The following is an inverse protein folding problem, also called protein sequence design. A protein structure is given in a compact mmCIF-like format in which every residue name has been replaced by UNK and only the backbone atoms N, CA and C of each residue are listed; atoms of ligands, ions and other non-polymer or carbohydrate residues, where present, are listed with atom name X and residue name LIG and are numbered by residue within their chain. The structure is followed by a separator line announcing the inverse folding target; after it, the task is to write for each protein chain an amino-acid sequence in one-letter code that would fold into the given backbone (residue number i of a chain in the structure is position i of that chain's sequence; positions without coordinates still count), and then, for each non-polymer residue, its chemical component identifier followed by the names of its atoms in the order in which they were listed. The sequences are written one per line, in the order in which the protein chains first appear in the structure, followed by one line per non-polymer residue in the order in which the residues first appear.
data_IF_236337595811
#
_entry.id   IF_236337595811
#
_cell.length_a   1.000
_cell.length_b   1.000
_cell.length_c   1.000
_cell.angle_alpha   90.00
_cell.angle_beta   90.00
_cell.angle_gamma   90.00
#
_symmetry.space_group_name_H-M   'P 1'
#
loop_
_entity.id
_entity.type
_entity.pdbx_description
1 polymer ?
#
# COMPACT_ATOMS: atom_id res chain seq x y z
N UNK A 1 -1.37 -4.78 1.51
CA UNK A 1 -2.13 -4.75 2.56
C UNK A 1 -2.31 -3.63 2.59
N UNK A 2 -3.16 -3.09 2.72
CA UNK A 2 -4.23 -1.31 3.15
C UNK A 2 -3.67 -1.02 4.81
N UNK A 3 -3.13 -1.96 5.07
CA UNK A 3 -2.61 -1.26 6.21
C UNK A 3 -1.85 -0.54 6.71
N UNK A 4 -1.52 0.21 7.68
CA UNK A 4 -0.81 1.21 8.00
C UNK A 4 0.62 0.38 8.47
N UNK A 5 1.75 1.21 8.65
CA UNK A 5 2.70 0.58 8.88
C UNK A 5 2.82 0.64 10.55
N UNK A 6 2.50 1.21 11.60
CA UNK A 6 1.52 1.37 12.87
C UNK A 6 0.50 0.21 13.31
N UNK A 7 0.19 0.26 12.54
CA UNK A 7 -1.29 -0.78 12.86
C UNK A 7 -0.49 -2.43 12.64
N UNK A 8 0.46 -2.63 11.57
CA UNK A 8 0.97 -3.90 11.57
C UNK A 8 2.09 -3.89 12.48
N UNK A 9 2.80 -2.52 13.33
CA UNK A 9 3.43 -2.74 14.36
C UNK A 9 2.62 -3.18 15.53
N UNK A 10 1.44 -2.44 15.80
CA UNK A 10 0.24 -2.99 17.01
C UNK A 10 0.07 -4.12 16.87
N UNK A 11 -0.21 -4.81 15.33
CA UNK A 11 -0.19 -5.96 15.46
C UNK A 11 0.30 -7.14 15.47
N UNK A 12 0.69 -8.02 17.02
CA UNK A 12 2.17 -8.44 17.16
C UNK A 12 1.67 -9.71 16.34
N UNK A 13 2.98 -9.93 15.52
CA UNK A 13 3.37 -11.35 15.32
C UNK A 13 2.79 -12.24 16.19
N UNK A 14 2.57 -12.07 17.12
CA UNK A 14 2.04 -13.38 17.85
C UNK A 14 1.13 -13.61 17.61
N UNK A 15 -0.03 -12.84 17.36
CA UNK A 15 -1.57 -12.71 16.75
C UNK A 15 -2.20 -13.60 15.96
N UNK A 16 -1.02 -13.64 14.65
CA UNK A 16 -0.82 -13.93 13.60
C UNK A 16 0.14 -14.98 13.28
N UNK A 17 -0.34 -16.34 12.99
CA UNK A 17 0.94 -17.18 12.52
C UNK A 17 1.69 -16.89 10.64
N UNK A 18 2.30 -15.37 10.92
CA UNK A 18 2.65 -14.95 9.43
C UNK A 18 4.07 -14.33 9.75
N UNK A 19 4.92 -14.88 8.51
CA UNK A 19 6.48 -14.57 9.10
C UNK A 19 6.93 -12.73 8.47
N UNK A 20 6.25 -12.61 8.04
CA UNK A 20 6.43 -11.16 7.02
C UNK A 20 4.85 -10.29 6.98
N UNK A 21 4.73 -9.20 7.17
CA UNK A 21 3.96 -8.08 6.50
C UNK A 21 4.15 -6.93 5.76
N UNK A 22 3.93 -6.99 4.69
CA UNK A 22 3.99 -6.10 3.63
C UNK A 22 3.13 -4.89 3.94
N UNK A 23 3.30 -3.54 4.07
CA UNK A 23 2.36 -2.64 4.16
C UNK A 23 2.31 -1.00 3.52
N UNK A 24 1.79 -0.19 3.45
CA UNK A 24 1.42 0.84 2.62
C UNK A 24 1.65 1.07 1.37
N UNK A 25 1.32 0.18 1.06
CA UNK A 25 1.41 0.51 -0.98
C UNK A 25 2.34 -1.06 -1.66
N UNK A 26 3.55 -1.65 -0.05
CA UNK A 26 4.13 -2.15 -0.33
C UNK A 26 5.35 -1.06 -0.37
N UNK A 27 5.57 -0.51 0.06
CA UNK A 27 6.67 0.77 0.62
C UNK A 27 7.81 0.00 1.95
N UNK A 28 6.77 -0.88 2.84
CA UNK A 28 7.97 -1.45 3.45
C UNK A 28 7.39 -2.58 4.07
N UNK A 29 8.39 -3.70 4.45
CA UNK A 29 8.33 -4.81 4.82
C UNK A 29 8.72 -5.08 6.38
N UNK A 30 7.57 -5.64 7.22
CA UNK A 30 8.04 -6.07 8.82
C UNK A 30 7.73 -7.67 8.70
N UNK A 31 9.29 -8.27 9.68
CA UNK A 31 9.27 -9.55 9.48
C UNK A 31 10.11 -10.31 10.78
N UNK A 32 9.95 -11.41 11.03
CA UNK A 32 10.53 -12.18 12.32
C UNK A 32 12.04 -12.62 11.62
N UNK A 33 13.23 -12.13 12.55
CA UNK A 33 14.70 -12.59 12.43
C UNK A 33 15.00 -13.13 13.25
N UNK A 34 15.14 -14.44 14.08
CA UNK A 34 15.77 -15.06 15.20
C UNK A 34 14.58 -14.54 16.61
N UNK A 35 13.84 -14.06 15.84
CA UNK A 35 12.28 -14.19 17.32
C UNK A 35 12.51 -12.57 17.52
N UNK A 36 13.09 -11.56 16.63
CA UNK A 36 13.55 -10.42 16.68
C UNK A 36 12.96 -9.60 15.51
N UNK A 37 11.88 -8.08 15.87
CA UNK A 37 11.07 -8.04 14.76
C UNK A 37 12.10 -6.98 13.95
N UNK A 38 12.58 -7.37 12.59
CA UNK A 38 13.02 -5.93 11.60
C UNK A 38 12.22 -6.01 10.78
N UNK A 39 12.67 -4.70 9.99
CA UNK A 39 12.04 -4.05 8.53
C UNK A 39 12.86 -3.57 7.97
N UNK A 40 12.49 -3.50 6.73
CA UNK A 40 13.16 -2.56 5.56
C UNK A 40 12.52 -2.05 4.65
N UNK A 41 12.72 -0.38 4.19
CA UNK A 41 12.18 0.14 3.35
C UNK A 41 12.10 -0.15 1.47
N UNK A 42 11.18 -0.23 0.92
CA UNK A 42 11.58 0.02 -0.24
C UNK A 42 13.05 1.07 -1.29
N UNK A 43 13.86 0.31 -1.53
CA UNK A 43 14.87 0.79 -2.36
C UNK A 43 14.40 2.63 -2.66
N UNK A 44 13.08 2.31 -3.71
CA UNK A 44 12.83 3.57 -4.37
C UNK A 44 11.34 4.36 -3.21
N UNK A 45 11.69 4.27 -2.24
CA UNK A 45 10.82 5.19 -1.24
C UNK A 45 11.74 6.65 -1.01
N UNK A 46 10.97 7.72 -1.47
CA UNK A 46 11.95 8.90 -1.01
C UNK A 46 12.44 9.19 0.30
N UNK A 47 12.76 10.35 0.22
CA UNK A 47 13.53 10.40 1.83
C UNK A 47 12.70 12.33 1.58
N UNK A 48 11.85 12.89 1.05
CA UNK A 48 11.18 13.78 1.25
C UNK A 48 9.60 13.48 1.47
N UNK A 49 9.73 12.31 2.00
CA UNK A 49 7.62 12.34 2.77
C UNK A 49 6.96 13.29 2.94
N UNK A 50 7.24 14.16 3.92
CA UNK A 50 6.37 15.15 4.24
C UNK A 50 5.93 16.23 3.31
N UNK A 51 7.00 16.37 2.48
CA UNK A 51 7.24 17.54 1.17
C UNK A 51 6.16 17.25 0.23
N UNK A 52 6.04 15.43 -0.05
CA UNK A 52 5.24 14.72 -1.32
C UNK A 52 4.13 14.34 -0.13
N UNK A 53 3.79 14.23 0.80
CA UNK A 53 2.12 14.32 1.00
C UNK A 53 1.53 15.54 1.45
N UNK A 54 2.55 16.62 1.32
CA UNK A 54 1.72 18.04 1.39
C UNK A 54 1.32 18.47 -0.08
N UNK A 55 2.32 18.38 -0.60
CA UNK A 55 2.10 18.49 -2.75
C UNK A 55 0.42 17.85 -2.75
N UNK A 56 0.52 16.95 -2.66
CA UNK A 56 -0.39 15.75 -3.05
C UNK A 56 -1.70 16.07 -2.21
N UNK A 57 -1.25 16.92 -0.98
CA UNK A 57 -2.64 17.21 -0.35
C UNK A 57 -3.26 18.94 -0.80
N UNK A 58 -2.32 19.37 -1.02
CA UNK A 58 -2.54 20.97 -1.66
C UNK A 58 -2.69 20.86 -3.07
N UNK A 59 -2.23 19.97 -3.73
CA UNK A 59 -3.17 19.95 -5.49
C UNK A 59 -4.41 19.26 -5.41
N UNK A 60 -4.70 18.31 -4.35
CA UNK A 60 -6.17 17.56 -4.49
C UNK A 60 -7.40 18.65 -3.98
N UNK A 61 -6.54 19.81 -3.07
CA UNK A 61 -7.73 20.82 -2.63
C UNK A 61 -8.00 22.09 -3.31
N UNK A 62 -6.89 22.22 -4.21
CA UNK A 62 -7.16 22.88 -4.80
C UNK A 62 -8.68 22.71 -5.72
N UNK A 63 -8.79 21.42 -6.40
CA UNK A 63 -9.99 20.69 -7.02
C UNK A 63 -11.12 20.60 -5.88
N UNK A 64 -11.05 20.13 -4.78
CA UNK A 64 -11.46 19.45 -3.88
C UNK A 64 -11.35 19.48 -2.82
N UNK A 65 -12.04 21.36 -1.69
CA UNK A 65 -11.50 21.55 -1.01
C UNK A 65 -11.79 20.65 0.25
N UNK A 66 -12.69 20.02 0.50
CA UNK A 66 -13.66 19.61 1.35
C UNK A 66 -12.71 17.74 1.16
N UNK A 67 -12.15 17.47 0.54
CA UNK A 67 -11.58 16.26 0.56
C UNK A 67 -10.90 15.83 2.14
N UNK A 68 -11.16 14.66 2.52
CA UNK A 68 -11.21 14.09 3.80
C UNK A 68 -9.52 13.07 3.75
N UNK A 69 -8.52 13.36 4.33
CA UNK A 69 -8.23 12.57 4.29
C UNK A 69 -8.08 11.16 5.83
N UNK A 70 -7.13 10.12 5.16
CA UNK A 70 -7.84 9.18 5.75
C UNK A 70 -7.62 9.21 7.59
N UNK A 71 -8.44 8.39 8.37
CA UNK A 71 -8.70 8.88 9.80
C UNK A 71 -7.33 7.83 10.07
N UNK A 72 -6.52 7.31 9.37
CA UNK A 72 -5.52 6.54 9.77
C UNK A 72 -3.78 6.91 9.40
N UNK A 73 -4.12 8.54 8.68
CA UNK A 73 -2.97 8.93 7.75
C UNK A 73 -1.94 9.38 8.95
N UNK A 74 -1.86 9.49 10.50
CA UNK A 74 -1.43 9.48 11.34
C UNK A 74 -0.35 8.58 11.94
N UNK A 75 -0.76 7.29 10.87
CA UNK A 75 -0.10 5.93 11.94
C UNK A 75 0.54 5.68 10.16
N UNK A 76 0.87 6.62 9.20
CA UNK A 76 1.13 6.14 7.87
C UNK A 76 2.46 6.95 7.77
N UNK A 77 3.69 6.06 7.22
CA UNK A 77 5.28 6.47 7.29
C UNK A 77 5.39 7.02 6.23
N UNK A 78 4.62 6.26 4.71
CA UNK A 78 5.27 6.62 3.30
C UNK A 78 4.17 6.72 2.26
N UNK A 79 3.11 6.33 2.62
CA UNK A 79 2.27 6.40 1.57
C UNK A 79 1.14 7.45 2.19
N UNK A 80 0.08 8.48 1.60
CA UNK A 80 -1.28 9.00 1.63
C UNK A 80 -2.32 9.03 1.06
N UNK A 81 -2.71 8.72 2.44
CA UNK A 81 -4.46 7.94 1.83
C UNK A 81 -5.31 9.06 1.92
N UNK A 82 -6.73 9.01 1.08
CA UNK A 82 -7.50 10.14 1.37
C UNK A 82 -8.56 9.21 1.46
N UNK A 83 -9.63 9.34 2.59
CA UNK A 83 -11.14 8.54 2.65
C UNK A 83 -11.75 8.66 1.27
N UNK A 84 -12.06 7.24 0.68
CA UNK A 84 -12.76 6.86 -0.56
C UNK A 84 -14.15 6.54 0.30
N UNK A 85 -14.38 5.61 1.26
CA UNK A 85 -15.84 4.97 1.99
C UNK A 85 -14.95 4.24 3.45
N UNK A 86 -14.65 4.82 4.11
CA UNK A 86 -14.16 4.32 5.41
C UNK A 86 -15.83 4.44 6.53
N UNK A 87 -16.57 5.73 6.02
CA UNK A 87 -17.90 5.58 6.43
C UNK A 87 -18.70 5.91 5.47
N UNK A 88 -19.83 5.59 5.00
CA UNK A 88 -20.88 5.28 3.86
C UNK A 88 -21.40 6.48 3.91
N UNK A 89 -21.60 7.55 4.55
CA UNK A 89 -21.97 8.90 4.66
C UNK A 89 -21.03 9.84 4.28
N UNK A 90 -19.78 9.35 4.00
CA UNK A 90 -18.48 10.07 3.40
C UNK A 90 -18.04 9.66 1.58
N UNK A 91 -18.35 8.46 1.35
CA UNK A 91 -18.27 7.65 0.34
C UNK A 91 -18.25 8.70 -0.67
N UNK A 92 -17.15 8.95 -1.70
CA UNK A 92 -16.69 9.38 -2.73
C UNK A 92 -17.24 8.77 -3.85
N UNK A 93 -18.15 9.29 -4.56
CA UNK A 93 -17.90 8.90 -6.47
C UNK A 93 -16.71 8.27 -6.78
N UNK A 94 -16.86 7.20 -7.72
CA UNK A 94 -15.89 6.54 -8.11
C UNK A 94 -15.02 7.55 -9.13
N UNK A 95 -16.00 8.00 -9.93
CA UNK A 95 -15.51 9.20 -10.72
C UNK A 95 -14.41 10.09 -10.10
N UNK A 96 -14.94 10.55 -9.17
CA UNK A 96 -14.10 11.44 -8.16
C UNK A 96 -12.64 10.85 -7.29
N UNK A 97 -12.67 9.76 -7.24
CA UNK A 97 -11.77 8.87 -6.60
C UNK A 97 -10.62 8.76 -8.14
N UNK A 98 -10.92 8.49 -8.76
CA UNK A 98 -10.46 8.72 -10.70
C UNK A 98 -9.91 9.38 -10.51
N UNK A 99 -10.43 10.42 -10.74
CA UNK A 99 -9.83 12.09 -10.39
C UNK A 99 -8.87 12.37 -9.70
N UNK A 100 -8.81 12.16 -8.62
CA UNK A 100 -7.90 12.60 -7.64
C UNK A 100 -6.59 11.56 -8.03
N UNK A 101 -6.84 10.54 -8.03
CA UNK A 101 -5.53 9.32 -8.86
C UNK A 101 -5.15 9.88 -9.90
N UNK A 102 -5.69 10.65 -11.01
CA UNK A 102 -5.00 11.38 -12.00
C UNK A 102 -4.45 13.06 -11.89
N UNK A 103 -4.80 13.41 -10.68
CA UNK A 103 -4.01 14.99 -10.02
C UNK A 103 -2.72 14.30 -9.78
N UNK A 104 -2.94 13.30 -8.82
CA UNK A 104 -1.67 12.23 -8.09
C UNK A 104 -0.58 12.21 -8.82
N UNK A 105 -0.82 11.32 -10.53
CA UNK A 105 -0.23 10.93 -11.63
C UNK A 105 0.26 12.20 -12.52
N UNK A 106 -0.71 13.11 -12.61
CA UNK A 106 -0.11 14.48 -13.13
C UNK A 106 1.37 15.11 -12.76
N UNK A 107 0.99 14.57 -11.45
CA UNK A 107 2.48 15.42 -10.06
C UNK A 107 3.72 14.31 -10.39
N UNK A 108 3.81 12.93 -10.96
CA UNK A 108 4.94 11.94 -11.06
C UNK A 108 4.41 11.16 -9.43
N UNK A 109 3.63 11.62 -8.87
CA UNK A 109 3.12 10.19 -8.16
C UNK A 109 2.40 9.06 -8.85
N UNK A 110 2.03 7.89 -7.88
CA UNK A 110 1.28 6.55 -8.32
C UNK A 110 0.55 6.78 -6.93
N UNK A 111 -0.98 5.55 -7.08
CA UNK A 111 -1.74 5.16 -6.13
C UNK A 111 -2.76 4.17 -6.98
N UNK A 112 -3.72 4.23 -5.94
CA UNK A 112 -4.42 3.29 -6.01
C UNK A 112 -5.91 3.24 -5.46
N UNK A 113 -6.90 2.52 -5.51
CA UNK A 113 -8.03 2.71 -5.34
C UNK A 113 -8.18 1.60 -4.53
N UNK A 114 -8.56 1.21 -3.29
CA UNK A 114 -8.63 0.45 -2.22
C UNK A 114 -10.45 0.53 -1.97
N UNK A 115 -11.06 -0.93 -1.25
CA UNK A 115 -12.38 -0.65 -0.85
C UNK A 115 -13.14 0.64 0.08
N UNK A 116 -11.58 0.98 0.62
CA UNK A 116 -12.44 2.08 1.79
C UNK A 116 -11.17 3.20 1.43
N UNK A 117 -9.93 3.31 0.61
CA UNK A 117 -9.05 4.42 0.54
C UNK A 117 -8.42 4.36 -1.10
N UNK A 118 -7.93 6.27 -1.18
CA UNK A 118 -7.63 5.92 -2.11
C UNK A 118 -6.21 6.69 -1.84
N UNK A 119 -4.86 5.36 -2.12
CA UNK A 119 -4.00 5.63 -1.39
C UNK A 119 -2.80 5.82 -2.83
N UNK A 120 -2.32 6.74 -2.19
CA UNK A 120 -0.90 7.95 -3.22
C UNK A 120 0.20 7.53 -2.51
N UNK A 121 1.10 7.68 -3.47
CA UNK A 121 2.90 7.97 -2.69
C UNK A 121 3.83 8.14 -4.01
N UNK A 122 4.94 8.21 -3.73
CA UNK A 122 5.77 9.12 -4.42
C UNK A 122 7.30 7.54 -4.73
N UNK A 123 7.18 7.36 -5.83
CA UNK A 123 8.62 6.11 -5.60
C UNK A 123 7.91 4.73 -6.88
N UNK A 124 8.91 4.33 -7.36
CA UNK A 124 8.70 2.79 -8.29
C UNK A 124 8.17 1.62 -7.35
N UNK A 125 7.82 1.61 -6.27
CA UNK A 125 6.99 -0.05 -5.88
C UNK A 125 5.54 -0.01 -5.40
N UNK A 126 5.07 -0.98 -5.48
CA UNK A 126 3.92 -1.54 -5.43
C UNK A 126 3.91 -2.83 -4.55
N UNK A 127 2.91 -3.41 -4.06
CA UNK A 127 2.94 -4.95 -3.38
C UNK A 127 4.28 -5.59 -4.27
N UNK A 128 3.79 -6.07 -5.46
CA UNK A 128 5.01 -7.16 -6.31
C UNK A 128 6.18 -6.60 -6.27
N UNK A 129 6.31 -5.72 -6.79
CA UNK A 129 8.32 -5.13 -6.33
C UNK A 129 8.44 -5.40 -5.01
N UNK A 130 7.98 -5.08 -3.78
CA UNK A 130 8.16 -5.34 -2.78
C UNK A 130 7.87 -7.00 -2.21
N UNK A 131 7.50 -7.56 -2.59
CA UNK A 131 7.26 -8.89 -2.10
C UNK A 131 8.33 -9.74 -3.20
N UNK A 132 8.69 -9.48 -4.58
CA UNK A 132 9.95 -10.12 -5.08
C UNK A 132 11.62 -9.76 -4.12
N UNK A 133 11.17 -8.43 -3.83
CA UNK A 133 12.65 -8.00 -3.16
C UNK A 133 12.81 -8.77 -1.92
N UNK A 134 11.47 -8.93 -1.03
CA UNK A 134 11.68 -9.77 0.46
C UNK A 134 11.93 -11.14 -0.03
N UNK A 135 11.16 -11.87 -1.25
CA UNK A 135 11.37 -13.12 -1.15
C UNK A 135 13.09 -13.42 -1.84
N UNK A 136 13.50 -12.39 -2.65
CA UNK A 136 15.19 -12.48 -3.08
C UNK A 136 16.04 -11.85 -1.84
N UNK A 137 15.79 -10.99 -1.38
CA UNK A 137 16.43 -10.44 0.19
C UNK A 137 16.64 -11.30 1.36
N UNK A 138 15.55 -11.88 1.84
CA UNK A 138 15.46 -13.01 2.97
C UNK A 138 15.06 -14.42 2.40
N UNK A 139 14.94 -14.61 1.66
CA UNK A 139 14.15 -16.49 1.46
C UNK A 139 15.54 -16.92 0.22
N UNK A 140 16.24 -16.02 -0.44
CA UNK A 140 17.32 -16.33 -1.45
C UNK A 140 16.18 -17.04 -2.39
N UNK A 141 15.34 -16.58 -3.22
CA UNK A 141 14.21 -16.91 -4.08
C UNK A 141 13.81 -15.65 -5.49
N UNK A 142 14.99 -15.92 -6.24
CA UNK A 142 15.00 -14.74 -7.29
C UNK A 142 13.01 -15.27 -7.42
N UNK A 143 12.45 -16.00 -7.89
CA UNK A 143 11.59 -16.14 -8.23
C UNK A 143 9.89 -16.77 -7.91
N UNK A 144 9.38 -15.74 -6.88
CA UNK A 144 8.83 -16.47 -6.01
C UNK A 144 7.28 -17.04 -6.77
N UNK A 145 6.87 -16.63 -8.15
CA UNK A 145 5.94 -17.00 -8.68
C UNK A 145 5.88 -18.49 -9.10
N UNK A 146 6.88 -19.35 -8.76
CA UNK A 146 6.77 -20.82 -9.31
C UNK A 146 7.18 -21.38 -7.70
N UNK A 147 6.94 -20.94 -6.65
CA UNK A 147 7.15 -21.96 -5.61
C UNK A 147 6.08 -21.05 -4.79
N UNK A 148 5.27 -20.19 -4.68
CA UNK A 148 4.15 -19.70 -4.09
C UNK A 148 2.97 -19.55 -4.34
N UNK A 149 1.75 -19.23 -3.65
CA UNK A 149 0.61 -19.02 -3.75
C UNK A 149 0.14 -17.86 -3.60
N UNK A 150 -0.94 -17.52 -4.54
CA UNK A 150 -1.38 -15.64 -4.14
C UNK A 150 -2.88 -15.71 -4.09
N UNK A 151 -3.12 -14.94 -2.62
CA UNK A 151 -4.46 -14.99 -2.87
C UNK A 151 -4.54 -13.42 -2.55
N UNK A 152 -5.71 -13.01 -3.62
CA UNK A 152 -6.45 -11.72 -3.35
C UNK A 152 -7.70 -11.50 -3.43
N UNK A 153 -8.37 -10.20 -3.34
CA UNK A 153 -9.68 -9.99 -3.47
C UNK A 153 -10.17 -9.02 -3.82
N UNK A 154 -9.17 -8.00 -4.06
CA UNK A 154 -9.69 -6.64 -5.00
C UNK A 154 -8.52 -5.98 -6.41
N UNK A 155 -8.97 -4.76 -6.85
CA UNK A 155 -8.37 -4.95 -8.13
C UNK A 155 -7.54 -4.17 -8.27
N UNK A 156 -6.67 -4.05 -7.28
CA UNK A 156 -5.36 -3.54 -6.68
C UNK A 156 -4.60 -4.24 -6.79
N UNK A 157 -4.74 -6.13 -6.83
CA UNK A 157 -4.54 -7.55 -6.66
C UNK A 157 -4.02 -7.59 -8.14
N UNK A 158 -4.33 -7.07 -8.78
CA UNK A 158 -4.41 -7.58 -10.23
C UNK A 158 -2.81 -7.94 -10.84
N UNK A 159 -2.08 -6.63 -10.54
CA UNK A 159 -0.34 -7.37 -10.87
C UNK A 159 0.46 -8.64 -9.95
N UNK A 160 -0.54 -9.14 -8.83
CA UNK A 160 -0.20 -9.94 -8.17
C UNK A 160 -0.58 -11.33 -8.84
N UNK A 161 -1.78 -11.43 -9.44
CA UNK A 161 -2.29 -12.36 -9.93
C UNK A 161 -1.98 -12.68 -11.31
N UNK A 162 -1.63 -11.72 -11.89
CA UNK A 162 -0.57 -11.66 -13.11
C UNK A 162 0.63 -12.75 -13.21
N UNK A 163 1.06 -12.40 -12.37
CA UNK A 163 2.81 -12.89 -11.85
C UNK A 163 2.64 -13.80 -11.11
N UNK A 164 1.90 -14.44 -10.13
CA UNK A 164 1.77 -15.56 -9.64
C UNK A 164 1.13 -16.69 -10.91
N UNK A 165 1.48 -17.65 -10.96
CA UNK A 165 1.81 -19.10 -11.59
C UNK A 165 0.27 -19.95 -11.02
N UNK A 166 0.15 -19.69 -9.56
CA UNK A 166 -1.11 -20.43 -8.34
C UNK A 166 -1.73 -18.75 -8.10
N UNK A 167 -2.99 -18.45 -8.44
CA UNK A 167 -3.74 -17.08 -7.71
C UNK A 167 -4.64 -17.65 -7.78
N UNK A 168 -5.47 -17.61 -6.35
CA UNK A 168 -6.83 -17.58 -6.02
C UNK A 168 -7.37 -16.25 -5.64
N UNK A 169 -8.46 -15.99 -6.04
CA UNK A 169 -9.50 -14.95 -6.26
C UNK A 169 -10.40 -15.28 -4.65
N UNK A 170 -10.45 -14.60 -4.01
CA UNK A 170 -11.87 -14.52 -3.08
C UNK A 170 -12.75 -13.33 -2.91
N UNK A 171 -13.67 -13.99 -3.09
CA UNK A 171 -14.93 -13.31 -2.99
C UNK A 171 -15.32 -12.44 -1.78
N UNK A 172 -15.72 -11.58 -1.70
CA UNK A 172 -16.35 -10.20 -0.35
C UNK A 172 -17.25 -10.49 -0.52
#
# INVERSE_FOLDING_TARGET
SDRTAYSTLSLSFTDWPVEAIIAESGSVVFYLENGSRKSFVHPSVSGNIAEEHEKILSAVREKYPNVKVSIDQFSRFNDFAFNYAEEPEDALPYEQAQDILGIVKSLGGQGNISSIHINTWFGDYDKLPMTRLYFKERLGIDEPKNCAIYFGDATNDEPMFEYFETACGVRN
#
